data_IF_091145599497
#
_entry.id   IF_091145599497
#
_cell.length_a   1.000
_cell.length_b   1.000
_cell.length_c   1.000
_cell.angle_alpha   90.00
_cell.angle_beta   90.00
_cell.angle_gamma   90.00
#
_symmetry.space_group_name_H-M   'P 1'
#
loop_
_entity.id
_entity.type
_entity.pdbx_description
1 polymer ?
#
# COMPACT_ATOMS: atom_id res chain seq x y z
N UNK A 1 34.29 -22.26 -24.82
CA UNK A 1 33.05 -22.97 -24.70
C UNK A 1 32.16 -21.83 -24.83
N UNK A 2 32.20 -21.17 -23.72
CA UNK A 2 31.17 -20.01 -23.64
C UNK A 2 30.44 -18.90 -25.48
N UNK A 3 31.38 -18.76 -26.31
CA UNK A 3 31.24 -18.43 -27.19
C UNK A 3 30.79 -19.36 -28.40
N UNK A 4 30.95 -20.82 -28.15
CA UNK A 4 30.45 -21.87 -29.01
C UNK A 4 28.75 -21.66 -28.79
N UNK A 5 28.66 -21.57 -27.03
CA UNK A 5 26.98 -21.30 -26.89
C UNK A 5 26.60 -20.35 -27.48
N UNK A 6 27.14 -19.20 -27.53
CA UNK A 6 26.48 -17.97 -27.56
C UNK A 6 26.09 -18.35 -29.62
N UNK A 7 27.18 -18.77 -30.20
CA UNK A 7 26.51 -18.63 -31.99
C UNK A 7 25.30 -20.25 -31.86
N UNK A 8 25.86 -21.20 -31.28
CA UNK A 8 25.19 -22.45 -31.48
C UNK A 8 22.86 -21.74 -30.93
N UNK A 9 23.10 -21.31 -29.53
CA UNK A 9 21.81 -19.88 -29.31
C UNK A 9 21.39 -19.21 -30.47
N UNK A 10 22.22 -18.46 -31.21
CA UNK A 10 21.94 -17.42 -31.92
C UNK A 10 21.15 -18.47 -33.57
N UNK A 11 22.33 -18.82 -33.87
CA UNK A 11 21.45 -19.73 -34.78
C UNK A 11 20.54 -20.84 -34.70
N UNK A 12 20.07 -21.24 -33.17
CA UNK A 12 18.98 -21.86 -33.01
C UNK A 12 17.79 -20.60 -33.12
N UNK A 13 18.03 -19.95 -32.54
CA UNK A 13 17.36 -18.30 -32.27
C UNK A 13 16.74 -17.99 -33.62
N UNK A 14 17.59 -17.82 -34.72
CA UNK A 14 17.47 -17.41 -36.16
C UNK A 14 16.85 -18.31 -37.05
N UNK A 15 17.10 -19.71 -36.93
CA UNK A 15 16.37 -20.96 -37.41
C UNK A 15 14.65 -20.78 -36.59
N UNK A 16 14.71 -20.56 -35.81
CA UNK A 16 12.85 -20.41 -35.03
C UNK A 16 12.54 -19.15 -35.49
N UNK A 17 13.64 -17.71 -35.75
CA UNK A 17 12.44 -17.32 -36.16
C UNK A 17 12.41 -16.92 -37.62
N UNK A 18 13.41 -17.71 -38.42
CA UNK A 18 12.86 -17.73 -40.04
C UNK A 18 11.99 -18.61 -40.22
N UNK A 19 12.07 -19.81 -39.68
CA UNK A 19 10.54 -20.92 -39.96
C UNK A 19 9.78 -20.70 -39.40
N UNK A 20 9.47 -19.67 -37.97
CA UNK A 20 7.88 -19.47 -37.18
C UNK A 20 7.51 -18.57 -37.41
N UNK A 21 8.17 -17.00 -38.24
CA UNK A 21 7.37 -15.59 -38.42
C UNK A 21 6.49 -15.01 -38.08
N UNK A 22 6.51 -15.10 -36.68
CA UNK A 22 5.16 -14.53 -35.78
C UNK A 22 5.83 -13.92 -34.34
N UNK A 23 4.82 -12.56 -34.57
CA UNK A 23 5.39 -11.99 -33.83
C UNK A 23 5.13 -11.99 -32.17
N UNK A 24 4.13 -13.03 -32.12
CA UNK A 24 4.51 -13.55 -30.83
C UNK A 24 5.71 -13.97 -30.35
N UNK A 25 6.91 -14.62 -31.14
CA UNK A 25 8.36 -14.92 -30.80
C UNK A 25 8.97 -13.43 -30.14
N UNK A 26 8.82 -12.26 -30.86
CA UNK A 26 9.09 -10.86 -30.34
C UNK A 26 8.75 -10.35 -28.89
N UNK A 27 7.85 -11.29 -29.02
CA UNK A 27 6.63 -10.25 -27.77
C UNK A 27 7.66 -11.14 -26.78
N UNK A 28 7.55 -12.58 -26.69
CA UNK A 28 7.74 -13.59 -25.61
C UNK A 28 9.42 -13.05 -25.74
N UNK A 29 10.16 -12.85 -26.41
CA UNK A 29 11.78 -11.98 -26.23
C UNK A 29 11.77 -10.90 -25.71
N UNK A 30 10.67 -9.82 -25.89
CA UNK A 30 10.78 -8.51 -25.21
C UNK A 30 10.33 -9.00 -23.87
N UNK A 31 9.85 -9.27 -23.33
CA UNK A 31 8.68 -10.09 -22.15
C UNK A 31 10.24 -10.54 -21.40
N UNK A 32 11.15 -11.62 -22.24
CA UNK A 32 11.94 -12.39 -21.51
C UNK A 32 13.18 -11.02 -21.32
N UNK A 33 13.44 -9.89 -22.15
CA UNK A 33 14.26 -9.09 -21.44
C UNK A 33 14.02 -8.04 -20.80
N UNK A 34 12.62 -7.30 -20.70
CA UNK A 34 12.20 -7.02 -19.54
C UNK A 34 12.38 -7.35 -18.26
N UNK A 35 12.33 -8.72 -18.16
CA UNK A 35 12.04 -9.93 -16.84
C UNK A 35 13.56 -9.93 -16.38
N UNK A 36 14.26 -9.98 -17.11
CA UNK A 36 16.19 -9.74 -17.06
C UNK A 36 16.46 -8.96 -16.56
N UNK A 37 15.78 -7.13 -17.09
CA UNK A 37 16.44 -5.79 -16.78
C UNK A 37 15.46 -5.37 -15.50
N UNK A 38 14.70 -6.28 -15.10
CA UNK A 38 13.74 -5.81 -13.65
C UNK A 38 14.46 -7.04 -12.56
N UNK A 39 14.96 -8.38 -12.68
CA UNK A 39 16.08 -9.33 -12.34
C UNK A 39 17.13 -8.05 -11.57
N UNK A 40 17.72 -7.68 -12.61
CA UNK A 40 18.83 -7.19 -12.33
C UNK A 40 18.47 -5.62 -11.56
N UNK A 41 17.83 -5.07 -11.73
CA UNK A 41 17.24 -3.79 -10.79
C UNK A 41 17.20 -4.17 -9.19
N UNK A 42 16.31 -5.22 -9.08
CA UNK A 42 16.22 -5.71 -7.79
C UNK A 42 17.07 -6.80 -7.31
N UNK A 43 18.03 -7.42 -7.65
CA UNK A 43 19.33 -8.12 -7.14
C UNK A 43 19.93 -6.77 -6.17
N UNK A 44 20.26 -5.58 -7.13
CA UNK A 44 21.08 -4.10 -6.87
C UNK A 44 19.66 -3.42 -5.77
N UNK A 45 18.62 -4.03 -5.74
CA UNK A 45 17.65 -3.19 -4.46
C UNK A 45 18.13 -4.21 -2.86
N UNK A 46 18.18 -5.69 -2.94
CA UNK A 46 17.95 -6.22 -1.64
C UNK A 46 19.44 -6.84 -1.92
N UNK A 47 20.46 -6.27 -2.60
CA UNK A 47 21.87 -5.98 -2.25
C UNK A 47 22.32 -4.55 -1.51
N UNK A 48 21.38 -3.74 -1.76
CA UNK A 48 21.24 -2.42 -0.88
C UNK A 48 20.18 -2.42 0.53
N UNK A 49 19.71 -3.14 0.53
CA UNK A 49 18.82 -3.50 2.03
C UNK A 49 19.44 -4.33 2.85
N UNK A 50 20.57 -5.45 2.24
CA UNK A 50 21.37 -6.27 3.20
C UNK A 50 22.42 -5.49 3.47
N UNK A 51 23.34 -4.49 2.73
CA UNK A 51 24.23 -4.25 2.70
C UNK A 51 24.37 -2.79 4.03
N UNK A 52 23.02 -2.22 3.99
CA UNK A 52 22.75 -1.58 4.96
C UNK A 52 21.08 -1.52 6.16
N UNK A 53 21.54 -3.11 7.00
CA UNK A 53 20.20 -2.91 7.61
C UNK A 53 20.05 -2.12 8.44
N UNK A 54 20.96 -1.31 9.32
CA UNK A 54 20.86 -0.20 9.85
C UNK A 54 20.32 1.57 9.25
N UNK A 55 20.23 1.48 8.66
CA UNK A 55 19.22 2.42 7.85
C UNK A 55 17.73 1.65 7.53
N UNK A 56 17.70 0.62 6.90
CA UNK A 56 16.20 0.02 7.10
C UNK A 56 15.88 -0.90 8.35
N UNK A 57 15.45 -0.43 9.43
CA UNK A 57 14.82 -0.63 10.53
C UNK A 57 13.64 -1.70 10.01
N UNK A 58 13.18 -2.88 9.80
CA UNK A 58 12.05 -3.58 10.16
C UNK A 58 11.91 -4.11 11.33
N UNK A 59 11.51 -3.02 12.44
CA UNK A 59 11.15 -3.53 13.83
C UNK A 59 11.99 -4.58 14.74
N UNK A 60 12.84 -4.22 15.81
CA UNK A 60 13.58 -4.97 16.87
C UNK A 60 12.06 -4.98 17.84
N UNK A 61 10.99 -6.07 18.12
CA UNK A 61 9.59 -5.30 18.72
C UNK A 61 10.37 -6.62 20.06
N UNK A 62 10.78 -6.37 21.12
CA UNK A 62 11.02 -7.07 21.64
C UNK A 62 9.44 -6.58 22.60
N UNK A 63 8.48 -8.12 22.60
CA UNK A 63 7.60 -7.73 23.09
C UNK A 63 7.17 -7.71 24.54
N UNK A 64 7.01 -6.30 24.71
CA UNK A 64 6.32 -5.57 26.13
C UNK A 64 5.17 -6.43 26.65
N UNK A 65 4.99 -7.79 26.87
CA UNK A 65 3.81 -8.38 27.64
C UNK A 65 3.62 -7.66 28.84
N UNK A 66 2.49 -7.48 29.15
CA UNK A 66 1.80 -7.29 30.21
C UNK A 66 0.95 -8.33 31.05
N UNK A 67 0.89 -8.96 32.49
CA UNK A 67 1.41 -9.99 33.01
C UNK A 67 -0.06 -10.72 33.14
N UNK A 68 0.08 -12.08 33.00
CA UNK A 68 -1.74 -12.47 32.42
C UNK A 68 -2.63 -12.11 33.42
N UNK A 69 -2.21 -11.82 34.87
CA UNK A 69 -3.23 -11.65 36.00
C UNK A 69 -3.58 -9.90 35.68
N UNK A 70 -3.22 -9.53 35.01
CA UNK A 70 -3.83 -8.10 34.60
C UNK A 70 -4.93 -8.14 33.58
N UNK A 71 -3.93 -8.87 32.22
CA UNK A 71 -4.71 -9.23 31.35
C UNK A 71 -5.94 -9.65 31.44
N UNK A 72 -6.15 -10.68 32.19
CA UNK A 72 -7.33 -11.16 32.67
C UNK A 72 -8.73 -10.28 33.35
N UNK A 73 -7.86 -9.24 34.20
CA UNK A 73 -8.71 -8.17 35.28
C UNK A 73 -9.38 -7.23 34.28
N UNK A 74 -8.38 -6.94 32.88
CA UNK A 74 -8.60 -6.04 32.12
C UNK A 74 -10.29 -6.78 31.61
N UNK A 75 -9.59 -7.81 30.73
CA UNK A 75 -10.83 -8.40 30.17
C UNK A 75 -11.67 -9.24 30.89
N UNK A 76 -12.09 -9.49 32.34
CA UNK A 76 -13.53 -9.38 32.76
C UNK A 76 -14.35 -8.66 33.13
N UNK A 77 -13.44 -6.96 33.37
CA UNK A 77 -13.83 -5.89 33.71
C UNK A 77 -14.75 -5.00 32.21
N UNK A 78 -13.95 -5.71 30.88
CA UNK A 78 -14.67 -5.15 30.04
C UNK A 78 -16.05 -5.94 29.70
N UNK A 79 -16.00 -7.19 29.64
CA UNK A 79 -16.63 -8.42 29.60
C UNK A 79 -17.99 -8.09 30.29
N UNK A 80 -18.07 -7.36 31.33
CA UNK A 80 -18.83 -6.93 32.41
C UNK A 80 -19.83 -5.32 32.21
N UNK A 81 -18.71 -4.83 31.60
CA UNK A 81 -19.37 -3.54 30.89
C UNK A 81 -20.03 -3.29 30.02
N UNK A 82 -19.89 -4.47 28.93
CA UNK A 82 -20.30 -4.71 27.56
C UNK A 82 -21.53 -5.61 27.93
N UNK A 83 -21.85 -6.47 29.11
CA UNK A 83 -22.97 -7.24 29.74
C UNK A 83 -23.74 -6.44 30.12
N UNK A 84 -23.31 -5.17 31.09
CA UNK A 84 -23.86 -4.37 31.66
C UNK A 84 -25.00 -3.39 30.33
N UNK A 85 -24.17 -2.71 29.65
CA UNK A 85 -24.68 -1.61 28.69
C UNK A 85 -25.67 -2.35 27.82
N UNK A 86 -25.52 -3.64 27.43
CA UNK A 86 -26.68 -4.62 26.75
C UNK A 86 -27.81 -4.55 27.20
N UNK A 87 -27.73 -4.96 28.54
CA UNK A 87 -28.76 -5.35 29.25
C UNK A 87 -29.25 -3.88 29.55
N UNK A 88 -29.12 -3.00 29.69
CA UNK A 88 -29.63 -1.42 29.62
C UNK A 88 -30.44 -1.21 28.49
N UNK A 89 -29.61 -1.23 27.40
CA UNK A 89 -30.28 -1.19 26.15
C UNK A 89 -31.20 -1.89 25.48
N UNK A 90 -31.14 -3.11 26.05
CA UNK A 90 -32.04 -4.41 24.91
C UNK A 90 -32.00 -5.68 26.29
N UNK A 91 -32.79 -4.66 27.03
CA UNK A 91 -33.36 -5.50 28.29
C UNK A 91 -34.16 -7.41 28.08
N UNK A 92 -35.00 -7.50 26.43
CA UNK A 92 -36.02 -8.33 26.26
C UNK A 92 -34.51 -9.26 25.51
N UNK A 93 -34.03 -8.80 24.44
CA UNK A 93 -32.90 -9.34 24.31
C UNK A 93 -31.95 -10.44 25.22
N UNK A 94 -31.43 -9.76 26.07
CA UNK A 94 -30.61 -9.89 26.93
C UNK A 94 -30.83 -11.19 27.92
N UNK A 95 -32.63 -11.11 28.31
CA UNK A 95 -33.01 -12.42 28.61
C UNK A 95 -33.39 -13.99 28.04
N UNK A 96 -33.88 -13.23 26.59
CA UNK A 96 -33.81 -14.24 25.69
C UNK A 96 -32.99 -15.03 25.34
N UNK A 97 -31.93 -15.04 25.29
CA UNK A 97 -30.78 -15.36 24.43
C UNK A 97 -29.24 -15.12 24.91
N UNK A 98 -28.83 -15.39 26.29
CA UNK A 98 -27.52 -14.72 27.26
C UNK A 98 -26.79 -15.73 26.54
N UNK A 99 -26.58 -17.01 26.24
CA UNK A 99 -25.65 -18.52 25.86
C UNK A 99 -25.20 -17.74 24.50
N UNK A 100 -25.76 -16.65 23.76
CA UNK A 100 -25.04 -16.51 22.44
C UNK A 100 -24.55 -15.53 23.04
N UNK A 101 -25.48 -14.45 23.57
CA UNK A 101 -24.66 -13.02 23.70
C UNK A 101 -23.80 -13.12 24.04
N UNK A 102 -23.30 -14.08 24.96
CA UNK A 102 -21.99 -14.20 26.24
C UNK A 102 -20.90 -15.03 25.23
N UNK A 103 -21.13 -15.44 24.68
CA UNK A 103 -20.21 -15.75 22.88
C UNK A 103 -19.68 -14.72 22.28
N UNK A 104 -21.17 -13.76 21.87
CA UNK A 104 -20.39 -12.65 20.79
C UNK A 104 -20.02 -11.71 21.78
N UNK A 105 -19.96 -11.55 23.03
CA UNK A 105 -18.94 -10.51 24.11
C UNK A 105 -18.18 -10.94 24.26
N UNK A 106 -17.74 -12.20 24.84
CA UNK A 106 -16.56 -13.01 24.62
C UNK A 106 -15.94 -12.88 23.33
N UNK A 107 -16.16 -12.96 22.14
CA UNK A 107 -15.42 -12.57 20.67
C UNK A 107 -14.73 -11.22 20.87
N UNK A 108 -16.06 -10.20 21.08
CA UNK A 108 -15.94 -8.91 21.13
C UNK A 108 -14.71 -8.45 22.08
N UNK A 109 -14.58 -8.49 23.33
CA UNK A 109 -14.09 -8.61 24.10
C UNK A 109 -12.57 -9.08 23.99
N UNK A 110 -12.28 -10.04 23.27
CA UNK A 110 -11.20 -10.72 22.63
C UNK A 110 -10.64 -9.54 21.48
N UNK A 111 -11.28 -9.22 20.34
CA UNK A 111 -11.04 -8.37 19.37
C UNK A 111 -10.65 -6.98 19.97
N UNK A 112 -11.10 -6.69 21.14
CA UNK A 112 -11.00 -4.90 21.33
C UNK A 112 -10.05 -5.32 22.46
N UNK A 113 -9.68 -6.42 22.70
CA UNK A 113 -8.67 -6.79 23.54
C UNK A 113 -7.30 -6.47 22.82
N UNK A 114 -7.08 -7.17 21.57
CA UNK A 114 -6.04 -6.94 21.11
C UNK A 114 -6.19 -5.39 20.24
N UNK A 115 -7.04 -5.08 20.20
CA UNK A 115 -7.18 -3.15 19.33
C UNK A 115 -6.94 -2.40 20.58
N UNK A 116 -7.19 -2.42 21.79
CA UNK A 116 -6.85 -1.45 22.59
C UNK A 116 -5.59 -1.94 23.21
N UNK A 117 -5.13 -2.95 22.98
CA UNK A 117 -3.43 -3.23 23.46
C UNK A 117 -3.39 -4.12 25.27
N UNK A 118 -4.52 -4.55 25.64
CA UNK A 118 -4.70 -4.50 27.11
C UNK A 118 -3.51 -5.61 27.06
N UNK A 119 -3.14 -6.49 26.46
CA UNK A 119 -1.94 -7.39 26.93
C UNK A 119 -0.54 -6.71 26.87
N UNK A 120 -0.54 -5.48 26.18
CA UNK A 120 0.81 -4.91 26.49
C UNK A 120 1.01 -3.97 27.70
N UNK A 121 1.65 -3.39 28.19
CA UNK A 121 2.21 -2.55 29.95
C UNK A 121 1.82 -1.35 28.80
N UNK A 122 0.71 -0.31 29.43
CA UNK A 122 0.82 1.07 28.79
C UNK A 122 1.90 1.86 29.42
N UNK A 123 2.62 1.45 30.40
CA UNK A 123 3.66 2.29 30.62
C UNK A 123 4.48 2.19 30.14
N UNK A 124 5.25 1.01 30.22
CA UNK A 124 6.63 0.43 28.90
C UNK A 124 6.04 0.93 27.42
N UNK A 125 5.06 0.52 27.10
CA UNK A 125 5.00 1.16 25.70
C UNK A 125 4.92 2.29 25.56
N UNK A 126 4.06 3.40 26.18
CA UNK A 126 4.81 5.11 26.63
C UNK A 126 5.73 5.09 26.25
N UNK A 127 6.82 4.54 27.18
CA UNK A 127 7.99 5.12 27.84
C UNK A 127 9.25 4.73 26.66
N UNK A 128 9.26 3.21 26.01
CA UNK A 128 10.17 2.24 25.26
C UNK A 128 9.67 2.01 23.91
N UNK A 129 8.42 2.72 23.39
CA UNK A 129 8.08 1.85 22.03
C UNK A 129 7.31 3.54 21.51
N UNK A 130 9.11 4.39 21.42
CA UNK A 130 8.62 5.57 20.51
C UNK A 130 9.03 5.97 19.39
N UNK A 131 7.92 5.96 18.11
CA UNK A 131 8.38 5.66 16.82
C UNK A 131 9.18 6.72 16.24
N UNK A 132 10.48 6.06 15.83
CA UNK A 132 11.69 6.59 15.80
C UNK A 132 11.60 8.13 14.79
N UNK A 133 10.63 7.84 13.87
CA UNK A 133 10.39 9.10 13.05
C UNK A 133 8.91 10.11 14.09
N UNK A 134 8.36 9.57 14.72
CA UNK A 134 7.41 9.92 15.77
C UNK A 134 7.05 9.87 17.27
N UNK A 135 7.77 10.42 17.07
CA UNK A 135 8.29 10.18 18.94
C UNK A 135 7.17 11.25 20.09
N UNK A 136 6.61 12.08 19.21
CA UNK A 136 5.13 12.20 19.69
C UNK A 136 3.82 11.78 19.37
N UNK A 137 4.19 10.78 18.35
CA UNK A 137 2.90 10.33 17.98
C UNK A 137 1.98 10.45 19.29
N UNK A 138 0.69 10.75 19.23
CA UNK A 138 -0.32 9.88 20.39
C UNK A 138 -0.59 8.85 19.85
N UNK A 139 -0.98 8.45 21.24
CA UNK A 139 -1.12 6.53 21.34
C UNK A 139 -2.17 5.72 20.58
N UNK A 140 -3.12 6.50 20.13
CA UNK A 140 -4.26 5.70 19.71
C UNK A 140 -3.79 5.64 17.95
N UNK A 141 -2.67 6.19 17.33
CA UNK A 141 -2.07 6.46 16.53
C UNK A 141 -0.98 5.09 16.26
N UNK A 142 -0.26 5.14 17.16
CA UNK A 142 0.76 4.25 17.84
C UNK A 142 -0.27 2.30 17.74
N UNK A 143 -1.24 2.77 18.70
CA UNK A 143 -1.89 1.27 18.64
C UNK A 143 -2.67 1.33 16.97
N UNK A 144 -3.00 1.89 16.77
CA UNK A 144 -3.58 1.55 14.81
C UNK A 144 -2.62 1.09 13.87
N UNK A 145 -1.31 1.66 14.14
CA UNK A 145 -0.72 1.23 13.61
C UNK A 145 0.55 0.05 13.67
N UNK A 146 0.91 -0.53 15.25
CA UNK A 146 0.77 -1.77 15.24
C UNK A 146 -0.21 -2.53 15.00
N UNK A 147 -1.37 -2.59 15.37
CA UNK A 147 -2.60 -3.64 15.13
C UNK A 147 -2.72 -3.68 13.16
N UNK A 148 -2.37 -2.38 12.65
CA UNK A 148 -2.19 -2.72 10.95
C UNK A 148 -1.00 -3.19 10.64
N UNK A 149 0.28 -3.16 11.44
CA UNK A 149 1.19 -4.08 11.15
C UNK A 149 1.31 -5.36 11.82
N UNK A 150 0.44 -5.66 12.76
CA UNK A 150 0.41 -7.00 13.08
C UNK A 150 -0.86 -7.81 12.06
N UNK A 151 -2.30 -7.42 12.01
CA UNK A 151 -2.88 -7.62 10.63
C UNK A 151 -2.67 -7.97 9.16
N UNK A 152 -1.31 -6.89 8.73
CA UNK A 152 -0.76 -7.18 7.72
C UNK A 152 -0.21 -8.46 7.71
N UNK A 153 0.80 -8.53 8.63
CA UNK A 153 1.71 -9.35 8.68
C UNK A 153 1.06 -10.91 8.40
N UNK A 154 -0.32 -10.79 9.12
CA UNK A 154 -1.07 -12.19 9.43
C UNK A 154 -1.41 -12.57 7.85
N UNK A 155 -2.06 -11.51 7.18
CA UNK A 155 -2.64 -11.28 6.19
C UNK A 155 -2.05 -12.14 5.22
N UNK A 156 -0.24 -11.27 5.37
CA UNK A 156 0.49 -11.81 4.26
C UNK A 156 0.81 -13.13 4.01
N UNK A 157 1.38 -13.84 5.31
CA UNK A 157 1.99 -14.40 5.74
C UNK A 157 0.31 -15.87 5.02
N UNK A 158 -1.09 -15.37 4.94
CA UNK A 158 -2.07 -16.30 4.76
C UNK A 158 -1.67 -16.41 3.15
N UNK A 159 -1.84 -14.86 2.51
CA UNK A 159 -2.01 -14.67 1.47
C UNK A 159 -0.56 -15.40 0.49
N UNK A 160 0.32 -15.59 1.46
CA UNK A 160 1.84 -15.81 0.50
C UNK A 160 1.45 -17.88 0.66
N UNK A 161 0.90 -17.91 1.65
CA UNK A 161 0.79 -19.55 1.37
C UNK A 161 -0.18 -20.13 0.52
N UNK A 162 -1.25 -19.39 0.18
CA UNK A 162 -2.26 -19.31 -0.94
C UNK A 162 -1.57 -19.53 -2.03
N UNK A 163 -0.74 -18.59 -2.66
CA UNK A 163 -0.04 -18.49 -3.79
C UNK A 163 1.34 -18.99 -3.93
N UNK A 164 1.68 -19.69 -3.13
CA UNK A 164 2.70 -21.08 -3.25
C UNK A 164 1.75 -22.44 -3.63
N UNK A 165 0.97 -22.49 -3.31
CA UNK A 165 -0.13 -23.41 -3.47
C UNK A 165 -0.53 -23.43 -4.85
N UNK A 166 -1.20 -22.48 -4.92
CA UNK A 166 -1.48 -22.00 -6.65
C UNK A 166 -0.50 -21.92 -7.54
N UNK A 167 0.66 -21.46 -7.62
CA UNK A 167 1.95 -21.67 -8.16
C UNK A 167 2.50 -22.94 -8.38
N UNK A 168 2.10 -23.89 -7.27
CA UNK A 168 2.77 -25.21 -7.68
C UNK A 168 1.60 -26.37 -7.97
N UNK A 169 0.16 -25.99 -8.32
CA UNK A 169 -0.80 -26.37 -8.97
C UNK A 169 -0.70 -25.72 -10.37
N UNK A 170 -0.42 -24.67 -10.84
CA UNK A 170 -0.27 -24.20 -11.81
C UNK A 170 1.32 -24.75 -12.75
N UNK A 171 2.12 -24.92 -11.82
CA UNK A 171 3.44 -25.55 -12.47
C UNK A 171 2.52 -27.09 -12.47
N UNK A 172 2.58 -27.71 -11.42
CA UNK A 172 2.26 -29.14 -12.11
C UNK A 172 1.42 -29.39 -13.42
N UNK A 173 0.66 -28.79 -13.67
CA UNK A 173 -0.38 -28.87 -14.73
C UNK A 173 0.49 -28.40 -16.25
N UNK A 174 1.54 -26.71 -16.04
CA UNK A 174 2.26 -26.64 -16.72
C UNK A 174 3.06 -28.13 -17.16
N UNK A 175 3.85 -28.51 -16.39
CA UNK A 175 4.65 -29.62 -16.70
C UNK A 175 4.02 -30.83 -17.32
N UNK A 176 2.97 -31.28 -16.90
CA UNK A 176 2.29 -32.43 -17.55
C UNK A 176 1.56 -31.83 -18.45
N UNK A 177 1.03 -30.72 -19.22
CA UNK A 177 0.93 -30.61 -20.66
C UNK A 177 2.41 -30.15 -21.34
N UNK A 178 3.28 -29.99 -21.28
CA UNK A 178 4.65 -29.90 -21.76
C UNK A 178 5.33 -31.49 -22.03
N UNK A 179 5.14 -32.21 -21.25
CA UNK A 179 5.51 -33.57 -20.62
C UNK A 179 4.47 -34.48 -22.39
N UNK A 180 3.68 -34.15 -22.82
CA UNK A 180 2.62 -34.87 -23.48
C UNK A 180 2.98 -34.60 -24.93
N UNK A 181 4.09 -33.67 -25.45
CA UNK A 181 4.86 -33.13 -26.14
C UNK A 181 5.69 -34.62 -26.87
N UNK A 182 5.86 -35.13 -27.85
CA UNK A 182 6.47 -36.31 -28.75
C UNK A 182 8.05 -35.64 -28.30
N UNK A 183 8.42 -34.62 -29.13
CA UNK A 183 9.72 -34.02 -29.01
C UNK A 183 10.42 -33.81 -27.19
N UNK A 184 9.41 -34.04 -26.31
CA UNK A 184 9.53 -34.09 -25.11
C UNK A 184 9.74 -34.87 -24.37
N UNK A 185 9.13 -35.96 -24.54
CA UNK A 185 8.97 -37.33 -24.17
C UNK A 185 10.30 -38.21 -24.41
N UNK A 186 10.99 -37.93 -25.95
CA UNK A 186 11.61 -38.82 -26.09
C UNK A 186 13.19 -38.14 -25.30
N UNK A 187 13.38 -36.62 -24.91
CA UNK A 187 14.24 -36.20 -24.77
C UNK A 187 14.24 -35.90 -23.04
N UNK A 188 15.35 -36.52 -22.05
CA UNK A 188 15.54 -36.36 -21.01
C UNK A 188 15.86 -34.80 -20.38
N UNK A 189 16.58 -34.30 -21.42
CA UNK A 189 17.83 -33.31 -21.41
C UNK A 189 16.45 -31.70 -21.63
N UNK A 190 15.49 -32.10 -22.39
CA UNK A 190 14.63 -31.13 -22.25
C UNK A 190 13.23 -31.22 -21.59
N UNK A 191 13.20 -32.70 -20.86
CA UNK A 191 12.31 -32.50 -19.41
C UNK A 191 13.12 -32.06 -17.93
N UNK A 192 14.57 -31.89 -18.43
CA UNK A 192 14.84 -31.08 -17.35
C UNK A 192 15.04 -29.92 -17.46
N UNK A 193 14.97 -29.36 -18.87
CA UNK A 193 14.72 -27.84 -18.91
C UNK A 193 13.43 -27.33 -18.40
N UNK A 194 12.70 -28.29 -19.02
CA UNK A 194 11.12 -27.33 -18.50
C UNK A 194 11.25 -27.75 -17.19
N UNK A 195 11.51 -28.21 -16.27
CA UNK A 195 11.62 -28.42 -14.94
C UNK A 195 11.94 -27.32 -14.23
N UNK A 196 13.16 -26.95 -14.50
CA UNK A 196 14.16 -26.08 -14.52
C UNK A 196 13.30 -24.64 -14.63
N UNK A 197 12.99 -24.21 -15.83
CA UNK A 197 11.98 -22.95 -16.56
C UNK A 197 10.72 -23.26 -15.20
N UNK A 198 9.65 -24.02 -14.77
CA UNK A 198 8.73 -24.18 -14.08
C UNK A 198 9.21 -23.24 -12.94
N UNK A 199 10.01 -24.12 -12.29
CA UNK A 199 11.03 -23.76 -10.88
C UNK A 199 11.65 -22.62 -10.87
N UNK A 200 11.95 -21.81 -11.92
CA UNK A 200 12.10 -20.65 -12.25
C UNK A 200 10.89 -19.59 -11.95
N UNK A 201 10.12 -19.72 -12.88
CA UNK A 201 8.41 -18.93 -12.69
C UNK A 201 8.17 -19.13 -11.76
N UNK A 202 8.09 -20.28 -10.56
CA UNK A 202 7.36 -20.01 -9.60
C UNK A 202 7.86 -19.86 -8.57
N UNK A 203 9.65 -19.48 -8.74
CA UNK A 203 10.60 -18.68 -7.54
C UNK A 203 10.12 -16.98 -8.15
N UNK A 204 10.04 -16.98 -9.43
CA UNK A 204 9.51 -15.22 -9.64
C UNK A 204 8.62 -15.20 -9.43
N UNK A 205 7.47 -15.85 -9.91
CA UNK A 205 5.92 -15.29 -9.44
C UNK A 205 5.90 -15.20 -7.80
N UNK A 206 6.26 -15.38 -6.85
CA UNK A 206 6.49 -15.98 -5.60
C UNK A 206 7.17 -14.23 -5.13
N UNK A 207 8.40 -13.89 -5.74
CA UNK A 207 9.18 -13.18 -5.52
C UNK A 207 8.69 -11.88 -6.12
N UNK A 208 7.72 -11.57 -7.17
CA UNK A 208 6.55 -10.57 -7.39
C UNK A 208 5.71 -10.21 -6.59
N UNK A 209 5.15 -11.35 -6.06
CA UNK A 209 3.85 -10.96 -5.15
C UNK A 209 4.47 -10.50 -3.87
N UNK A 210 5.59 -11.22 -3.01
CA UNK A 210 6.25 -10.57 -2.07
C UNK A 210 6.17 -9.11 -1.79
N UNK A 211 6.85 -9.06 -2.90
CA UNK A 211 7.25 -7.30 -3.60
C UNK A 211 5.88 -6.60 -3.39
N UNK A 212 5.03 -6.78 -4.25
CA UNK A 212 3.69 -6.73 -4.01
C UNK A 212 3.11 -6.45 -2.30
N UNK A 213 2.90 -6.95 -1.68
CA UNK A 213 2.61 -7.41 -0.59
C UNK A 213 3.54 -6.16 0.31
N UNK A 214 4.79 -5.96 0.19
CA UNK A 214 5.65 -5.15 0.82
C UNK A 214 5.44 -3.78 0.21
N UNK A 215 5.33 -3.82 -0.63
CA UNK A 215 4.52 -2.38 -1.41
C UNK A 215 3.35 -1.89 -0.68
N UNK A 216 1.84 -2.68 -0.86
CA UNK A 216 1.03 -2.22 -0.86
C UNK A 216 0.90 -2.36 1.12
N UNK A 217 2.02 -2.96 1.86
CA UNK A 217 1.65 -2.96 3.57
C UNK A 217 2.40 -1.15 3.51
N UNK A 218 3.75 -0.84 3.43
CA UNK A 218 3.90 0.24 2.97
C UNK A 218 3.14 1.48 2.67
N UNK A 219 2.71 1.49 2.06
CA UNK A 219 1.79 2.44 1.62
C UNK A 219 0.43 2.73 2.05
N UNK A 220 -0.05 1.65 2.57
CA UNK A 220 -1.26 1.57 3.71
C UNK A 220 -0.82 1.63 5.11
N UNK A 221 0.50 1.14 5.69
CA UNK A 221 1.43 2.14 6.52
C UNK A 221 1.28 3.23 6.87
N UNK A 222 2.37 3.83 5.67
CA UNK A 222 2.01 5.57 5.56
C UNK A 222 1.04 5.95 5.41
N UNK A 223 0.19 5.87 4.50
CA UNK A 223 -1.14 6.54 5.11
C UNK A 223 -2.12 6.54 6.59
N UNK A 224 -1.96 5.27 7.00
CA UNK A 224 -2.55 5.24 8.73
C UNK A 224 -1.77 6.06 9.51
N UNK A 225 -0.55 6.09 9.25
CA UNK A 225 0.20 7.06 10.09
C UNK A 225 0.13 8.49 9.83
N UNK A 226 -0.25 8.81 8.61
CA UNK A 226 -0.33 10.23 8.21
C UNK A 226 -1.83 10.94 8.58
N UNK A 227 -2.68 9.78 8.16
CA UNK A 227 -3.80 10.11 7.98
C UNK A 227 -4.48 10.73 9.92
N UNK A 228 -4.32 9.65 10.40
CA UNK A 228 -4.26 9.43 12.09
C UNK A 228 -3.66 10.96 12.83
N UNK A 229 -2.13 11.53 12.66
CA UNK A 229 -1.49 11.90 12.81
C UNK A 229 -2.65 13.76 12.00
N UNK A 230 -2.72 13.40 11.03
CA UNK A 230 -2.97 14.90 10.49
C UNK A 230 -4.34 14.85 11.21
N UNK A 231 -5.39 14.43 11.25
CA UNK A 231 -6.96 14.20 12.10
C UNK A 231 -6.84 14.71 13.06
N UNK A 232 -6.22 13.94 13.63
CA UNK A 232 -5.65 14.94 15.26
C UNK A 232 -5.16 16.28 15.04
N UNK A 233 -4.02 16.60 14.67
CA UNK A 233 -4.23 18.46 14.06
C UNK A 233 -5.58 18.92 14.27
N UNK A 234 -5.91 18.86 12.68
CA UNK A 234 -7.31 19.25 12.58
C UNK A 234 -8.25 19.28 13.09
N UNK A 235 -8.01 18.06 14.31
CA UNK A 235 -9.54 17.94 15.28
C UNK A 235 -9.15 19.30 16.54
N UNK A 236 -7.80 19.34 16.98
CA UNK A 236 -7.18 20.15 17.98
C UNK A 236 -7.40 21.69 17.57
N UNK A 237 -6.89 22.07 15.99
CA UNK A 237 -6.93 23.27 15.75
C UNK A 237 -7.99 23.79 15.97
N UNK A 238 -9.07 22.61 15.08
CA UNK A 238 -10.74 22.94 15.12
C UNK A 238 -11.12 23.10 16.55
N UNK A 239 -10.95 22.15 17.74
CA UNK A 239 -11.57 22.60 19.01
C UNK A 239 -11.35 23.67 19.17
N UNK A 240 -9.55 24.29 19.29
CA UNK A 240 -9.02 25.79 19.76
C UNK A 240 -9.72 26.75 18.77
N UNK A 241 -10.27 26.54 17.35
CA UNK A 241 -11.11 27.31 16.95
C UNK A 241 -12.14 27.79 17.64
N UNK A 242 -12.80 26.77 17.38
CA UNK A 242 -14.06 26.34 17.96
C UNK A 242 -14.51 27.09 19.83
N UNK A 243 -13.52 26.93 20.69
CA UNK A 243 -13.47 27.72 21.87
C UNK A 243 -13.19 28.56 22.21
N UNK A 244 -12.61 29.33 21.09
CA UNK A 244 -12.29 30.82 20.95
C UNK A 244 -13.27 31.81 20.39
N UNK A 245 -14.38 31.17 19.44
CA UNK A 245 -15.44 31.70 18.77
C UNK A 245 -15.98 31.87 20.03
N UNK A 246 -16.34 30.82 21.04
CA UNK A 246 -16.86 31.06 22.13
C UNK A 246 -16.39 32.08 23.55
N UNK A 247 -16.03 33.24 22.61
CA UNK A 247 -15.68 34.53 23.46
C UNK A 247 -14.49 34.36 24.92
N UNK A 248 -13.77 33.32 24.68
CA UNK A 248 -12.63 33.01 25.40
C UNK A 248 -11.41 33.79 24.66
N UNK A 249 -10.47 34.74 25.05
CA UNK A 249 -9.53 35.22 24.91
C UNK A 249 -8.62 34.14 24.47
N UNK A 250 -7.47 33.76 23.83
CA UNK A 250 -6.46 33.36 23.58
C UNK A 250 -5.34 33.41 24.55
N UNK A 251 -5.32 32.60 25.39
CA UNK A 251 -4.20 32.75 26.18
C UNK A 251 -2.68 32.01 25.80
N UNK A 252 -1.76 32.25 26.78
CA UNK A 252 -0.44 31.58 26.30
C UNK A 252 -0.75 30.19 26.35
N UNK A 253 -1.29 29.69 27.02
CA UNK A 253 -1.09 28.02 27.10
C UNK A 253 -1.71 27.82 25.51
N UNK A 254 -3.02 28.35 25.20
CA UNK A 254 -3.49 28.13 23.76
C UNK A 254 -2.26 28.56 22.83
N UNK A 255 -1.91 29.56 22.78
CA UNK A 255 -0.77 29.97 22.18
C UNK A 255 0.54 28.37 21.93
N UNK A 256 0.92 27.86 22.56
CA UNK A 256 1.40 26.68 23.03
C UNK A 256 1.27 25.84 22.11
N UNK A 257 -0.09 25.57 22.31
CA UNK A 257 -0.86 24.29 21.46
C UNK A 257 -0.46 24.24 20.19
N UNK A 258 -0.47 25.63 19.53
CA UNK A 258 -0.74 26.48 18.45
C UNK A 258 0.60 26.12 17.61
N UNK A 259 1.65 26.39 18.88
CA UNK A 259 2.59 26.44 18.12
C UNK A 259 3.09 25.03 17.94
N UNK A 260 2.83 24.21 18.63
CA UNK A 260 2.70 22.36 18.69
C UNK A 260 2.26 21.77 17.58
N UNK A 261 1.26 22.81 17.05
CA UNK A 261 0.32 22.37 15.57
C UNK A 261 0.79 22.40 14.38
N UNK A 262 1.54 23.69 14.70
CA UNK A 262 2.04 24.28 13.21
C UNK A 262 3.56 23.77 12.87
N UNK A 263 4.70 23.25 14.34
CA UNK A 263 5.63 22.50 14.36
C UNK A 263 5.57 21.02 13.85
N UNK A 264 4.23 20.33 14.27
CA UNK A 264 3.87 19.15 13.97
C UNK A 264 3.76 19.14 12.16
N UNK A 265 2.93 20.19 11.65
CA UNK A 265 2.18 19.95 10.76
C UNK A 265 3.22 19.55 9.85
N UNK A 266 4.47 21.04 9.79
CA UNK A 266 5.51 20.72 9.37
C UNK A 266 6.98 19.99 9.16
N UNK A 267 6.37 19.41 10.29
CA UNK A 267 7.42 17.87 10.53
C UNK A 267 6.98 16.90 9.67
N UNK A 268 5.51 16.75 9.72
CA UNK A 268 4.95 15.86 9.14
C UNK A 268 5.04 15.91 7.54
N UNK A 269 5.36 17.48 7.18
CA UNK A 269 5.15 17.85 5.92
C UNK A 269 6.97 17.28 5.02
N UNK A 270 7.61 18.01 6.30
CA UNK A 270 8.71 17.10 5.81
C UNK A 270 8.86 15.77 5.44
N UNK A 271 8.72 14.91 6.28
CA UNK A 271 8.41 13.61 6.05
C UNK A 271 7.79 12.92 4.85
N UNK A 272 7.08 13.54 4.32
CA UNK A 272 6.13 13.24 2.98
C UNK A 272 6.85 13.52 1.91
N UNK A 273 7.42 14.45 2.00
CA UNK A 273 8.20 15.17 0.60
C UNK A 273 9.54 14.14 0.94
N UNK A 274 10.39 14.11 1.93
CA UNK A 274 11.36 13.16 2.14
C UNK A 274 11.38 11.88 1.43
N UNK A 275 10.27 11.02 2.14
CA UNK A 275 9.68 9.35 2.33
C UNK A 275 9.58 9.48 0.26
N UNK A 276 8.61 10.80 -0.08
CA UNK A 276 8.87 10.39 -1.72
C UNK A 276 10.15 10.48 -2.40
N UNK A 277 10.21 11.40 -2.18
CA UNK A 277 11.86 11.77 -3.05
C UNK A 277 12.71 10.82 -3.11
N UNK A 278 12.95 10.23 -1.38
CA UNK A 278 13.61 8.41 -1.78
C UNK A 278 13.31 7.17 -1.87
N UNK A 279 12.21 7.13 -1.12
CA UNK A 279 11.17 5.54 -1.32
C UNK A 279 10.21 5.52 -1.76
N UNK A 280 9.06 6.27 -2.49
CA UNK A 280 7.96 6.27 -3.16
C UNK A 280 7.70 6.43 -4.52
N UNK A 281 8.44 7.70 -4.64
CA UNK A 281 8.14 8.15 -5.72
C UNK A 281 8.30 7.31 -6.88
N UNK A 282 9.53 6.74 -6.91
CA UNK A 282 10.21 5.85 -8.08
C UNK A 282 9.31 4.33 -7.99
N UNK A 283 9.47 3.62 -6.94
CA UNK A 283 8.17 2.39 -6.75
C UNK A 283 7.03 2.54 -7.83
N UNK A 284 6.11 3.77 -7.52
CA UNK A 284 5.04 4.07 -8.03
C UNK A 284 5.24 4.61 -9.31
N UNK A 285 6.11 5.05 -9.93
CA UNK A 285 6.52 5.58 -11.42
C UNK A 285 6.53 4.45 -12.19
N UNK A 286 7.41 2.90 -11.12
CA UNK A 286 7.63 2.06 -12.17
C UNK A 286 6.46 1.24 -11.86
N UNK A 287 5.53 1.13 -11.20
CA UNK A 287 4.49 0.27 -10.64
C UNK A 287 3.46 0.69 -11.76
N UNK A 288 2.71 2.19 -12.07
CA UNK A 288 2.35 2.60 -12.95
C UNK A 288 2.53 2.54 -14.38
N UNK A 289 3.95 2.57 -14.64
CA UNK A 289 4.11 2.55 -15.99
C UNK A 289 4.29 0.85 -16.40
N UNK A 290 4.00 -0.01 -15.37
CA UNK A 290 3.93 -1.19 -16.03
C UNK A 290 2.44 -1.84 -15.67
N UNK A 291 1.75 -1.11 -14.63
CA UNK A 291 0.04 -1.58 -14.53
C UNK A 291 -0.44 -1.34 -15.94
N UNK A 292 -0.08 0.11 -16.05
CA UNK A 292 -1.03 0.30 -17.24
C UNK A 292 -0.95 -0.03 -18.67
N UNK A 293 -0.13 -0.25 -19.44
CA UNK A 293 0.24 -0.89 -20.57
C UNK A 293 -0.22 -2.79 -20.18
N UNK A 294 0.07 -3.16 -19.01
CA UNK A 294 -0.51 -4.78 -18.93
C UNK A 294 -2.13 -4.81 -18.98
N UNK A 295 -2.97 -4.01 -18.28
CA UNK A 295 -4.59 -3.37 -18.39
C UNK A 295 -4.35 -3.15 -19.78
N UNK A 296 -4.04 -2.20 -20.42
CA UNK A 296 -4.69 -1.76 -22.05
C UNK A 296 -4.80 -3.08 -22.50
N UNK A 297 -3.38 -3.66 -22.39
CA UNK A 297 -3.01 -5.52 -22.95
C UNK A 297 -4.02 -6.26 -23.47
N UNK A 298 -4.77 -6.50 -21.84
CA UNK A 298 -5.84 -7.21 -21.47
C UNK A 298 -7.10 -6.96 -22.30
N UNK A 299 -7.18 -5.33 -22.14
CA UNK A 299 -8.55 -5.26 -22.69
C UNK A 299 -8.83 -5.17 -24.27
N UNK A 300 -6.89 -4.78 -25.21
CA UNK A 300 -7.17 -4.80 -26.63
C UNK A 300 -7.60 -6.42 -26.57
N UNK A 301 -7.11 -7.05 -25.99
CA UNK A 301 -7.08 -8.55 -27.00
C UNK A 301 -8.38 -8.95 -26.15
N UNK A 302 -9.07 -8.67 -24.77
CA UNK A 302 -10.41 -9.00 -24.91
C UNK A 302 -11.72 -8.52 -26.32
N UNK A 303 -11.10 -7.14 -27.03
CA UNK A 303 -11.82 -6.79 -27.89
C UNK A 303 -11.79 -7.00 -29.19
N UNK A 304 -10.60 -7.38 -29.73
CA UNK A 304 -9.75 -7.89 -30.90
C UNK A 304 -9.99 -9.11 -30.94
N UNK A 305 -9.58 -10.01 -30.04
CA UNK A 305 -9.45 -11.31 -30.52
C UNK A 305 -10.89 -12.57 -30.17
N UNK A 306 -11.12 -12.88 -31.29
CA UNK A 306 -12.13 -13.79 -30.83
C UNK A 306 -11.95 -15.10 -29.59
N UNK A 307 -11.99 -14.97 -28.59
CA UNK A 307 -11.78 -15.47 -27.45
C UNK A 307 -12.90 -16.31 -27.20
N UNK A 308 -12.95 -17.81 -26.52
CA UNK A 308 -13.86 -18.42 -25.83
C UNK A 308 -14.57 -18.08 -24.46
N UNK A 309 -15.61 -17.91 -24.50
CA UNK A 309 -16.60 -17.07 -23.49
C UNK A 309 -15.78 -17.01 -22.08
N UNK A 310 -15.33 -18.62 -22.16
CA UNK A 310 -14.43 -18.92 -20.60
C UNK A 310 -13.58 -17.87 -20.55
N UNK A 311 -12.23 -17.94 -21.29
CA UNK A 311 -11.60 -17.73 -21.22
C UNK A 311 -11.51 -15.58 -21.19
N UNK A 312 -12.88 -15.30 -21.89
CA UNK A 312 -12.98 -13.65 -21.85
C UNK A 312 -13.42 -13.40 -20.40
N UNK A 313 -14.48 -14.28 -19.85
CA UNK A 313 -14.87 -14.07 -17.78
C UNK A 313 -13.65 -14.13 -17.70
N UNK A 314 -12.27 -14.80 -17.61
CA UNK A 314 -11.08 -14.77 -16.88
C UNK A 314 -10.36 -13.84 -16.75
N UNK A 315 -10.24 -13.20 -18.24
CA UNK A 315 -9.57 -12.13 -18.84
C UNK A 315 -10.47 -10.44 -17.98
N UNK A 316 -11.45 -10.63 -18.02
CA UNK A 316 -12.44 -9.46 -17.53
C UNK A 316 -12.22 -9.76 -15.78
N UNK A 317 -12.43 -10.87 -15.34
CA UNK A 317 -11.61 -10.74 -13.59
C UNK A 317 -10.53 -10.17 -13.40
N UNK A 318 -9.60 -11.01 -14.17
CA UNK A 318 -7.98 -10.60 -14.30
C UNK A 318 -7.82 -9.25 -14.29
N UNK A 319 -8.53 -8.28 -15.30
CA UNK A 319 -8.43 -6.92 -15.54
C UNK A 319 -8.84 -6.13 -14.57
N UNK A 320 -10.05 -6.24 -13.89
CA UNK A 320 -11.01 -5.47 -13.32
C UNK A 320 -10.01 -5.48 -12.15
N UNK A 321 -9.87 -6.89 -11.23
CA UNK A 321 -8.64 -7.20 -10.06
C UNK A 321 -7.43 -5.96 -10.21
N UNK A 322 -6.82 -6.17 -11.13
CA UNK A 322 -5.98 -5.33 -11.56
C UNK A 322 -5.98 -3.83 -11.79
N UNK A 323 -7.07 -3.65 -12.54
CA UNK A 323 -7.24 -2.33 -12.26
C UNK A 323 -7.86 -1.26 -10.34
N UNK A 324 -8.61 -2.24 -9.89
CA UNK A 324 -9.06 -1.84 -8.98
C UNK A 324 -8.13 -2.08 -7.74
N UNK A 325 -7.10 -3.01 -7.46
CA UNK A 325 -5.35 -3.19 -6.83
C UNK A 325 -4.52 -1.83 -7.47
N UNK A 326 -4.45 -2.04 -8.12
CA UNK A 326 -3.54 -1.07 -8.50
C UNK A 326 -3.63 0.68 -8.60
N UNK A 327 -5.37 0.77 -8.77
CA UNK A 327 -5.86 2.16 -8.14
C UNK A 327 -5.68 2.51 -6.76
N UNK A 328 -5.88 1.42 -5.53
CA UNK A 328 -6.51 1.07 -4.75
C UNK A 328 -4.81 2.57 -3.69
N UNK A 329 -3.46 1.86 -4.12
CA UNK A 329 -2.81 2.88 -3.65
C UNK A 329 -1.92 4.20 -4.02
N UNK A 330 -2.85 4.47 -5.13
CA UNK A 330 -2.73 5.67 -5.27
C UNK A 330 -4.18 6.98 -4.98
N UNK A 331 -5.18 5.86 -5.03
CA UNK A 331 -6.25 6.65 -3.56
C UNK A 331 -5.62 7.00 -2.46
N UNK A 332 -4.91 5.72 -2.24
CA UNK A 332 -4.88 5.92 -0.51
C UNK A 332 -3.71 7.03 -0.46
N UNK A 333 -3.01 7.10 -1.44
CA UNK A 333 -1.57 8.32 -1.21
C UNK A 333 -2.30 9.83 -1.64
N UNK A 334 -3.16 9.85 -2.40
CA UNK A 334 -4.24 11.13 -3.03
C UNK A 334 -5.20 11.40 -1.37
N UNK A 335 -5.68 10.88 -0.89
CA UNK A 335 -6.34 10.84 0.61
C UNK A 335 -5.50 11.60 1.93
N UNK A 336 -4.18 10.87 1.73
CA UNK A 336 -3.15 11.76 2.52
C UNK A 336 -2.83 13.23 2.23
N UNK A 337 -2.54 13.68 0.85
CA UNK A 337 -2.40 14.75 0.36
C UNK A 337 -3.25 15.81 0.37
N UNK A 338 -4.82 15.40 0.65
CA UNK A 338 -6.02 16.08 1.04
C UNK A 338 -6.26 16.40 2.12
N UNK A 339 -5.64 15.28 3.40
CA UNK A 339 -5.94 15.38 4.27
C UNK A 339 -4.68 16.83 5.10
N UNK A 340 -3.73 16.94 4.48
CA UNK A 340 -2.82 17.70 4.53
C UNK A 340 -3.24 19.11 4.57
N UNK A 341 -3.71 19.47 3.29
CA UNK A 341 -4.22 20.74 2.72
C UNK A 341 -5.36 21.54 3.49
N UNK A 342 -6.52 20.21 4.07
CA UNK A 342 -7.48 20.50 4.67
C UNK A 342 -7.62 21.51 6.37
N UNK A 343 -6.40 21.63 6.52
CA UNK A 343 -6.28 22.41 7.55
C UNK A 343 -6.66 24.30 7.26
N UNK A 344 -5.67 24.07 5.81
CA UNK A 344 -6.24 25.70 5.25
C UNK A 344 -7.57 26.17 5.69
N UNK A 345 -8.13 25.75 5.26
CA UNK A 345 -9.88 26.22 5.44
C UNK A 345 -9.90 27.20 6.94
N UNK A 346 -9.40 26.66 7.54
CA UNK A 346 -9.50 27.07 9.01
C UNK A 346 -8.50 28.15 8.89
N UNK A 347 -7.44 28.29 8.76
CA UNK A 347 -6.44 29.21 9.01
C UNK A 347 -6.55 30.73 8.83
N UNK A 348 -7.78 31.14 7.88
CA UNK A 348 -8.20 32.70 8.03
C UNK A 348 -9.37 32.83 9.08
N UNK A 349 -9.65 32.04 9.76
CA UNK A 349 -10.52 32.35 11.09
C UNK A 349 -10.15 32.37 12.46
N UNK A 350 -8.77 31.56 11.97
CA UNK A 350 -8.13 31.76 13.42
C UNK A 350 -7.42 32.40 13.13
N UNK A 351 -6.41 33.16 12.14
CA UNK A 351 -6.05 34.41 11.89
C UNK A 351 -6.51 35.68 12.50
N UNK A 352 -7.81 35.95 12.53
CA UNK A 352 -8.62 36.73 12.57
C UNK A 352 -8.79 36.67 14.37
N UNK A 353 -8.74 35.61 14.99
CA UNK A 353 -8.80 35.40 16.26
C UNK A 353 -7.38 36.06 17.06
N UNK A 354 -6.01 35.69 16.06
CA UNK A 354 -4.85 35.86 17.04
C UNK A 354 -4.60 37.46 16.35
N UNK A 355 -5.78 38.44 17.39
CA UNK A 355 -5.28 40.00 17.04
C UNK A 355 -4.88 40.63 18.43
N UNK A 356 -3.75 40.34 19.26
CA UNK A 356 -3.47 40.93 20.12
C UNK A 356 -1.53 40.95 19.68
N UNK A 357 -1.00 41.63 20.17
CA UNK A 357 0.31 42.07 20.10
C UNK A 357 1.55 40.77 19.84
N UNK A 358 0.85 40.75 21.03
CA UNK A 358 1.71 39.35 21.64
C UNK A 358 1.38 38.33 20.68
N UNK A 359 0.70 38.01 19.69
CA UNK A 359 0.07 37.03 19.02
C UNK A 359 0.91 37.16 17.52
N UNK A 360 1.60 38.48 17.09
CA UNK A 360 2.10 38.64 15.95
C UNK A 360 2.76 37.57 14.99
N UNK A 361 3.68 36.75 15.83
CA UNK A 361 4.98 35.90 15.95
C UNK A 361 3.97 34.50 15.01
N UNK A 362 3.09 34.40 15.80
CA UNK A 362 2.25 32.88 15.76
C UNK A 362 1.37 33.40 14.59
N UNK A 363 0.65 34.63 14.11
CA UNK A 363 -0.41 34.76 13.12
C UNK A 363 0.82 35.20 11.67
N UNK A 364 1.97 35.68 11.85
CA UNK A 364 2.71 35.35 10.96
C UNK A 364 3.22 33.97 9.83
N UNK A 365 3.16 32.87 11.29
CA UNK A 365 3.70 31.63 10.95
C UNK A 365 2.65 31.10 10.24
N UNK A 366 1.48 31.13 10.73
CA UNK A 366 -0.04 30.73 9.92
C UNK A 366 -0.14 31.13 8.34
N UNK A 367 0.26 32.63 9.08
CA UNK A 367 0.13 33.03 7.36
C UNK A 367 0.87 32.30 6.12
N UNK A 368 2.19 32.31 6.71
CA UNK A 368 3.34 31.67 5.62
C UNK A 368 2.61 30.38 5.52
N UNK A 369 2.25 29.57 6.56
CA UNK A 369 2.11 28.27 6.69
C UNK A 369 0.28 27.98 4.88
N UNK A 370 -0.52 29.54 5.72
CA UNK A 370 -1.45 29.01 4.47
C UNK A 370 -1.30 29.40 3.14
N UNK A 371 -0.30 30.34 2.84
CA UNK A 371 0.39 31.05 1.65
C UNK A 371 0.98 29.37 0.76
N UNK A 372 1.84 28.99 1.49
CA UNK A 372 2.38 27.40 1.29
C UNK A 372 1.54 26.25 1.00
N UNK A 373 0.17 26.35 1.44
CA UNK A 373 -0.78 25.14 1.23
C UNK A 373 -1.57 25.21 -0.23
N UNK A 374 -1.94 27.48 0.13
CA UNK A 374 -2.86 27.65 -1.28
C UNK A 374 -1.78 27.63 -2.29
N UNK A 375 -0.52 28.27 -2.62
CA UNK A 375 -0.19 28.97 -3.85
C UNK A 375 1.51 27.99 -3.98
N UNK A 376 1.86 27.57 -3.04
CA UNK A 376 3.25 26.55 -2.82
C UNK A 376 2.68 25.33 -3.63
N UNK A 377 4.37 24.47 -3.76
CA UNK A 377 4.07 23.19 -4.25
C UNK A 377 3.53 22.53 -3.27
N UNK A 378 2.62 21.08 -4.03
CA UNK A 378 1.61 20.57 -3.17
C UNK A 378 3.14 19.69 -2.73
N UNK A 379 1.90 19.73 -0.89
CA UNK A 379 2.53 18.53 -0.22
C UNK A 379 1.66 17.12 -0.26
N UNK A 380 2.01 16.02 -1.31
CA UNK A 380 1.29 15.34 -1.69
C UNK A 380 3.25 14.36 -2.45
N UNK A 381 2.69 12.76 -2.70
CA UNK A 381 3.43 11.83 -2.35
C UNK A 381 3.38 12.35 -4.60
N UNK A 382 4.48 11.32 -5.19
CA UNK A 382 4.71 11.70 -7.03
C UNK A 382 4.59 10.44 -7.40
N UNK A 383 3.65 10.39 -8.52
CA UNK A 383 4.18 9.58 -9.16
C UNK A 383 5.14 9.84 -10.36
N UNK A 384 6.24 9.94 -9.65
CA UNK A 384 8.14 9.55 -10.35
C UNK A 384 7.51 11.51 -10.75
N UNK A 385 7.95 11.52 -12.15
CA UNK A 385 8.17 12.40 -13.30
C UNK A 385 6.29 12.36 -13.76
N UNK A 386 5.51 11.91 -13.13
CA UNK A 386 4.28 12.09 -13.82
C UNK A 386 3.56 13.15 -13.13
N UNK A 387 3.86 13.10 -12.22
CA UNK A 387 3.14 14.79 -10.93
C UNK A 387 2.87 14.39 -9.93
N UNK A 388 2.15 15.32 -9.20
CA UNK A 388 1.68 14.80 -7.91
C UNK A 388 0.57 13.83 -7.66
N UNK A 389 0.19 13.06 -6.98
CA UNK A 389 -0.77 12.20 -6.60
C UNK A 389 -1.36 13.20 -5.11
N UNK A 390 -2.76 13.89 -5.88
CA UNK A 390 -3.71 14.21 -5.67
C UNK A 390 -5.26 13.97 -6.62
N UNK A 391 -6.46 13.68 -6.14
CA UNK A 391 -7.17 13.89 -6.93
C UNK A 391 -7.54 14.10 -8.43
N UNK A 392 -6.74 15.77 -8.63
CA UNK A 392 -6.83 15.97 -9.53
C UNK A 392 -5.45 15.46 -10.73
N UNK A 393 -4.76 14.92 -9.87
CA UNK A 393 -3.56 13.94 -10.64
C UNK A 393 -4.25 13.24 -11.21
N UNK A 394 -4.98 11.95 -9.88
CA UNK A 394 -5.06 11.07 -10.49
C UNK A 394 -6.31 10.85 -11.70
N UNK A 395 -7.19 11.85 -11.73
CA UNK A 395 -8.10 12.13 -12.72
C UNK A 395 -7.38 12.18 -14.37
N UNK A 396 -6.03 13.28 -14.52
CA UNK A 396 -5.35 13.35 -15.17
C UNK A 396 -4.69 12.08 -15.99
N UNK A 397 -4.06 11.35 -14.95
CA UNK A 397 -3.90 9.98 -14.85
C UNK A 397 -4.57 8.69 -15.44
N UNK A 398 -5.79 8.79 -15.20
CA UNK A 398 -6.93 7.92 -15.82
C UNK A 398 -7.04 8.45 -17.15
N UNK A 399 -7.27 9.90 -17.35
CA UNK A 399 -7.15 10.58 -18.83
C UNK A 399 -6.36 9.78 -19.91
N UNK A 400 -4.97 9.89 -19.04
CA UNK A 400 -3.69 9.51 -19.84
C UNK A 400 -3.96 8.07 -20.03
N UNK A 401 -4.74 6.89 -19.73
CA UNK A 401 -4.74 5.73 -19.25
C UNK A 401 -5.85 5.92 -20.56
N UNK A 402 -6.96 6.85 -20.75
CA UNK A 402 -7.68 5.98 -22.21
C UNK A 402 -6.92 6.33 -23.45
N UNK A 403 -6.36 7.55 -23.45
CA UNK A 403 -5.53 8.20 -24.25
C UNK A 403 -4.77 6.86 -24.80
N UNK A 404 -3.70 6.20 -23.98
CA UNK A 404 -3.02 5.12 -24.05
C UNK A 404 -3.71 3.60 -24.69
N UNK A 405 -4.81 3.41 -24.28
CA UNK A 405 -5.91 2.60 -24.11
C UNK A 405 -6.35 2.72 -26.29
N UNK A 406 -7.03 3.80 -26.49
CA UNK A 406 -7.46 3.99 -27.87
C UNK A 406 -6.29 3.89 -28.82
N UNK A 407 -4.85 4.23 -28.62
CA UNK A 407 -4.26 4.83 -29.21
C UNK A 407 -3.10 3.31 -29.52
N UNK A 408 -3.03 2.51 -28.30
CA UNK A 408 -2.64 1.14 -28.63
C UNK A 408 -3.58 0.10 -29.62
N UNK A 409 -4.96 0.39 -29.78
CA UNK A 409 -6.05 -0.15 -30.07
C UNK A 409 -6.14 -0.08 -31.13
N UNK A 410 -5.99 1.00 -31.84
CA UNK A 410 -5.92 1.57 -32.66
C UNK A 410 -4.66 0.78 -33.70
N UNK A 411 -3.26 0.64 -32.99
CA UNK A 411 -2.71 -0.16 -34.07
C UNK A 411 -3.06 -1.58 -34.38
N UNK A 412 -3.38 -2.22 -33.18
CA UNK A 412 -4.12 -3.75 -32.62
C UNK A 412 -5.25 -3.79 -33.99
N UNK A 413 -6.02 -2.93 -34.37
CA UNK A 413 -7.02 -2.97 -35.01
C UNK A 413 -6.29 -2.98 -36.27
N UNK A 414 -5.42 -2.11 -37.05
CA UNK A 414 -4.87 -2.16 -38.00
C UNK A 414 -3.94 -2.75 -38.43
N UNK A 415 -3.09 -3.48 -37.98
CA UNK A 415 -2.68 -5.14 -38.02
C UNK A 415 -3.19 -5.90 -38.05
N UNK A 416 -4.88 -6.30 -37.21
CA UNK A 416 -5.56 -7.24 -37.73
C UNK A 416 -6.28 -7.03 -39.06
N UNK A 417 -6.24 -5.67 -40.02
CA UNK A 417 -6.80 -5.21 -41.36
C UNK A 417 -6.21 -5.75 -42.49
N UNK A 418 -4.71 -6.11 -42.14
CA UNK A 418 -4.01 -6.36 -43.38
C UNK A 418 -3.29 -7.62 -42.71
#
# INVERSE_FOLDING_TARGET
MLFKIKTFLYDALKHIVEENGTVRYRLLHSVDISLYLYWFMRALFISLIYIDPERFPLYRYDYIRDTDKNIAKKLSKRLEDYQQRFARDHSLLSKMIPRLLNHWFRIRVWIDSWLQLDRVDRNLFENRNKMRLFPNANRQSRTHVLLFVLIIDYCNHIIHIFILLLNIISGIKIISQFLQYEFVKNSSIMKFSIMIEVILFIHNSLAINQCAMLLYGTIWATYYVFRNQLAHINQNFMKILRNSRQRKPINMTVLKELRFIHIEHNTLAYYVLQSDKYTLSRPLYYFALVSIPINVLFMCELIVEDIPAQTQFVFIVMSSVHAITGLIPFITLALVSSAFHKIKDYIPAMQLRLNRSTHIRMKLKYDDLYERLMFGKKIAFTFGYLGDLTYRGLFEAFLGYFAAFFLIMGFYMREHST
#
